data_IF_688904066413
#
_entry.id   IF_688904066413
#
_cell.length_a   1.000
_cell.length_b   1.000
_cell.length_c   1.000
_cell.angle_alpha   90.00
_cell.angle_beta   90.00
_cell.angle_gamma   90.00
#
_symmetry.space_group_name_H-M   'P 1'
#
loop_
_entity.id
_entity.type
_entity.pdbx_description
1 polymer ?
#
# COMPACT_ATOMS: atom_id res chain seq x y z
N UNK A 1 -9.00 2.92 -0.13
CA UNK A 1 -9.87 1.43 -0.20
C UNK A 1 -9.38 0.11 -0.92
N UNK A 2 -9.77 -0.82 -0.79
CA UNK A 2 -9.28 -2.05 -1.16
C UNK A 2 -9.98 -2.44 -2.48
N UNK A 3 -9.39 -2.84 -3.60
CA UNK A 3 -10.07 -2.70 -4.73
C UNK A 3 -11.86 -3.37 -4.85
N UNK A 4 -11.16 -4.86 -4.16
CA UNK A 4 -12.28 -5.59 -4.03
C UNK A 4 -13.55 -4.59 -3.61
N UNK A 5 -13.69 -3.92 -2.76
CA UNK A 5 -14.49 -3.26 -1.30
C UNK A 5 -15.08 -2.00 -2.61
N UNK A 6 -14.46 -1.87 -3.34
CA UNK A 6 -14.87 -0.65 -4.58
C UNK A 6 -15.69 -1.16 -5.71
N UNK A 7 -15.14 -2.61 -5.64
CA UNK A 7 -16.49 -3.08 -6.86
C UNK A 7 -17.76 -4.29 -6.31
N UNK A 8 -18.04 -3.47 -4.79
CA UNK A 8 -19.15 -4.03 -4.43
C UNK A 8 -18.77 -5.29 -3.65
N UNK A 9 -17.81 -5.87 -3.49
CA UNK A 9 -17.30 -7.25 -3.16
C UNK A 9 -17.47 -7.22 -1.69
N UNK A 10 -17.90 -7.80 -0.95
CA UNK A 10 -17.91 -7.88 0.34
C UNK A 10 -16.75 -7.26 1.59
N UNK A 11 -16.96 -6.72 2.08
CA UNK A 11 -15.69 -6.44 3.51
C UNK A 11 -15.42 -7.16 3.97
N UNK A 12 -14.31 -7.55 4.08
CA UNK A 12 -13.77 -8.13 5.23
C UNK A 12 -12.40 -8.13 5.78
N UNK A 13 -12.04 -8.63 6.85
CA UNK A 13 -10.75 -7.81 7.56
C UNK A 13 -9.39 -7.78 6.34
N UNK A 14 -9.19 -8.73 5.63
CA UNK A 14 -8.40 -8.52 4.51
C UNK A 14 -8.12 -6.89 3.75
N UNK A 15 -9.55 -6.00 3.44
CA UNK A 15 -9.42 -5.04 3.48
C UNK A 15 -9.42 -3.61 4.50
N UNK A 16 -8.99 -4.06 5.17
CA UNK A 16 -8.30 -3.52 6.49
C UNK A 16 -7.03 -3.46 6.54
N UNK A 17 -6.38 -4.86 6.20
CA UNK A 17 -5.10 -5.01 5.46
C UNK A 17 -4.42 -4.34 4.61
N UNK A 18 -5.36 -4.28 3.28
CA UNK A 18 -4.83 -3.45 2.46
C UNK A 18 -4.55 -1.76 2.56
N UNK A 19 -5.75 -1.24 3.15
CA UNK A 19 -6.06 -0.17 3.51
C UNK A 19 -4.80 0.64 4.85
N UNK A 20 -4.14 -0.92 5.33
CA UNK A 20 -3.09 -0.40 6.46
C UNK A 20 -1.46 -0.40 5.30
N UNK A 21 -1.36 -1.23 4.47
CA UNK A 21 0.05 -0.87 3.14
C UNK A 21 -0.23 0.14 3.20
N UNK A 22 -1.57 0.50 2.91
CA UNK A 22 -1.23 2.11 2.26
C UNK A 22 -1.11 2.94 3.01
N UNK A 23 -1.29 3.00 4.35
CA UNK A 23 -0.90 3.62 5.65
C UNK A 23 0.61 3.82 5.60
N UNK A 24 0.87 2.46 5.68
CA UNK A 24 2.13 2.06 6.14
C UNK A 24 3.54 3.08 4.82
N UNK A 25 2.69 2.97 3.64
CA UNK A 25 3.45 3.73 2.64
C UNK A 25 3.54 5.64 2.62
N UNK A 26 2.42 5.70 3.29
CA UNK A 26 2.23 7.13 3.53
C UNK A 26 2.98 7.77 4.91
N UNK A 27 3.06 6.85 5.83
CA UNK A 27 3.89 6.82 7.23
C UNK A 27 5.27 7.10 6.72
N UNK A 28 5.96 6.78 5.87
CA UNK A 28 7.18 6.76 5.04
C UNK A 28 7.01 7.60 4.32
N UNK A 29 6.68 7.65 3.25
CA UNK A 29 7.07 8.64 2.07
C UNK A 29 6.61 10.28 3.02
N UNK A 30 5.84 10.11 3.85
CA UNK A 30 5.36 12.06 4.26
C UNK A 30 4.41 12.33 2.78
N UNK A 31 3.97 11.76 1.95
CA UNK A 31 3.06 11.80 0.95
C UNK A 31 1.68 10.95 0.40
N UNK A 32 0.91 11.52 0.47
CA UNK A 32 -0.50 11.12 -0.24
C UNK A 32 -0.21 10.04 -1.05
N UNK A 33 -1.26 9.07 -0.55
CA UNK A 33 -1.40 7.76 -1.44
C UNK A 33 -1.17 7.90 -3.45
N UNK A 34 -0.54 7.16 -3.75
CA UNK A 34 0.27 6.96 -5.45
C UNK A 34 0.52 8.45 -5.56
N UNK A 35 1.02 9.13 -4.78
CA UNK A 35 1.45 10.77 -5.22
C UNK A 35 1.88 11.01 -6.67
N UNK A 36 3.42 10.32 -6.94
CA UNK A 36 4.22 9.93 -7.98
C UNK A 36 3.25 9.86 -9.09
N UNK A 37 2.46 8.56 -9.03
CA UNK A 37 1.52 8.27 -9.85
C UNK A 37 0.85 9.53 -10.90
N UNK A 38 -0.11 10.10 -9.54
CA UNK A 38 -0.88 11.13 -10.15
C UNK A 38 -0.12 12.31 -10.71
N UNK A 39 1.47 12.55 -10.28
CA UNK A 39 2.40 13.55 -10.88
C UNK A 39 3.24 13.11 -11.76
N UNK A 40 2.68 11.75 -12.43
CA UNK A 40 3.23 11.38 -13.93
C UNK A 40 2.54 11.12 -14.75
N UNK A 41 1.18 10.50 -14.47
CA UNK A 41 -0.07 9.95 -15.23
C UNK A 41 -0.87 11.27 -15.40
N UNK A 42 -0.58 11.96 -16.76
CA UNK A 42 -1.85 12.74 -17.17
C UNK A 42 -2.38 12.04 -17.97
N UNK A 43 -4.00 12.13 -17.96
CA UNK A 43 -5.06 11.93 -18.93
C UNK A 43 -4.09 11.95 -20.76
N UNK A 44 -4.66 11.10 -21.28
CA UNK A 44 -4.21 11.39 -22.70
C UNK A 44 -4.38 12.75 -23.49
N UNK A 45 -5.58 13.67 -22.69
CA UNK A 45 -6.54 14.96 -22.88
C UNK A 45 -5.62 15.81 -21.86
N UNK A 46 -4.45 15.53 -21.35
CA UNK A 46 -3.78 16.83 -20.51
C UNK A 46 -4.05 16.76 -18.82
N UNK A 47 -5.32 16.08 -18.80
CA UNK A 47 -6.50 16.86 -17.35
C UNK A 47 -5.62 15.32 -16.05
N UNK A 48 -5.78 16.10 -14.96
CA UNK A 48 -5.73 15.54 -14.01
C UNK A 48 -6.56 13.93 -13.82
N UNK A 49 -6.22 12.70 -13.28
CA UNK A 49 -6.20 11.60 -13.34
C UNK A 49 -7.92 12.14 -12.61
N UNK A 50 -8.61 11.27 -12.51
CA UNK A 50 -9.74 11.11 -11.88
C UNK A 50 -9.53 9.77 -10.44
N UNK A 51 -9.97 10.35 -9.22
CA UNK A 51 -9.53 9.18 -8.69
C UNK A 51 -10.32 7.76 -8.33
N UNK A 52 -11.71 7.82 -9.49
CA UNK A 52 -12.06 6.71 -10.39
C UNK A 52 -11.37 5.98 -10.65
N UNK A 53 -10.00 6.77 -12.06
CA UNK A 53 -9.13 6.08 -13.13
C UNK A 53 -8.24 5.38 -12.16
N UNK A 54 -7.53 6.17 -10.56
CA UNK A 54 -6.63 5.56 -10.63
C UNK A 54 -6.99 4.69 -9.63
N UNK A 55 -8.09 4.63 -9.10
CA UNK A 55 -8.50 2.77 -8.13
C UNK A 55 -8.46 2.29 -9.55
N UNK A 56 -9.18 2.57 -10.61
CA UNK A 56 -9.13 1.49 -11.34
C UNK A 56 -8.30 0.51 -11.76
N UNK A 57 -6.77 1.73 -12.25
CA UNK A 57 -5.45 1.21 -12.49
C UNK A 57 -4.67 0.38 -11.31
N UNK A 58 -5.32 0.73 -9.74
CA UNK A 58 -4.73 -0.19 -8.89
C UNK A 58 -4.94 -1.41 -9.12
N UNK A 59 -6.99 -0.96 -8.91
CA UNK A 59 -6.80 -2.58 -9.28
C UNK A 59 -6.87 -3.90 -10.43
N UNK A 60 -6.39 -2.62 -11.20
CA UNK A 60 -5.76 -3.64 -12.26
C UNK A 60 -4.33 -4.16 -12.46
N UNK A 61 -3.90 -3.62 -10.60
CA UNK A 61 -2.20 -3.47 -11.04
C UNK A 61 -1.69 -3.08 -11.73
N UNK A 62 -1.67 -2.16 -12.15
CA UNK A 62 -0.79 -1.31 -13.08
C UNK A 62 -0.19 0.16 -12.47
N UNK A 63 -0.60 0.18 -11.04
CA UNK A 63 -0.13 1.45 -9.99
C UNK A 63 -0.03 0.70 -8.86
N UNK A 64 0.84 0.88 -7.98
CA UNK A 64 1.40 0.44 -6.67
C UNK A 64 1.71 1.91 -5.90
N UNK A 65 1.84 1.31 -4.04
CA UNK A 65 1.98 2.13 -3.46
C UNK A 65 3.73 2.09 -3.36
N UNK A 66 4.08 3.24 -3.17
CA UNK A 66 5.61 3.46 -3.51
C UNK A 66 5.94 4.16 -2.22
N UNK A 67 7.26 3.44 -1.39
CA UNK A 67 7.93 3.57 -0.16
C UNK A 67 9.32 5.05 -0.84
N UNK A 68 9.16 5.49 0.61
CA UNK A 68 10.83 6.07 0.32
C UNK A 68 12.11 5.29 0.44
N UNK A 69 13.29 6.28 -0.49
CA UNK A 69 14.12 5.22 -0.85
C UNK A 69 15.15 4.88 0.43
N UNK A 70 14.83 5.84 1.63
CA UNK A 70 15.42 5.32 2.68
C UNK A 70 14.70 3.66 3.57
N UNK A 71 13.41 3.47 3.11
CA UNK A 71 12.29 2.71 3.93
C UNK A 71 13.34 1.36 4.02
N UNK A 72 13.24 0.95 5.60
CA UNK A 72 13.90 -0.54 5.27
C UNK A 72 13.01 -1.43 4.31
N UNK A 73 14.09 -2.44 3.65
CA UNK A 73 13.55 -3.62 2.49
C UNK A 73 12.77 -3.77 2.90
N UNK A 74 12.50 -4.26 4.58
CA UNK A 74 11.39 -5.58 5.13
C UNK A 74 10.46 -4.77 5.49
N UNK A 75 10.15 -3.60 5.70
CA UNK A 75 8.75 -2.52 5.51
C UNK A 75 8.34 -2.39 4.23
N UNK A 76 8.98 -2.06 3.38
CA UNK A 76 8.42 -2.09 2.12
C UNK A 76 8.00 -3.56 1.56
N UNK A 77 8.39 -4.91 1.84
CA UNK A 77 7.66 -5.72 1.32
C UNK A 77 7.15 -6.17 2.30
N UNK A 78 6.73 -5.96 3.78
CA UNK A 78 5.58 -6.68 4.38
C UNK A 78 4.35 -4.89 3.66
N UNK A 79 4.89 -3.84 3.43
CA UNK A 79 3.33 -3.06 3.01
C UNK A 79 2.80 -3.51 1.41
N UNK A 80 4.08 -3.90 0.54
CA UNK A 80 3.50 -4.81 -0.74
C UNK A 80 2.79 -6.36 -0.53
N UNK A 81 3.13 -7.06 0.82
CA UNK A 81 2.33 -8.22 0.95
C UNK A 81 0.52 -7.37 1.22
N UNK A 82 0.46 -6.15 2.28
CA UNK A 82 -0.36 -6.08 2.66
C UNK A 82 -1.36 -5.82 1.73
N UNK A 83 -0.70 -4.88 0.61
CA UNK A 83 -1.58 -4.24 -0.60
C UNK A 83 -1.62 -5.29 -1.95
N UNK A 84 -1.58 -6.43 -1.59
CA UNK A 84 -1.72 -7.32 -2.88
C UNK A 84 -3.51 -7.93 -3.12
N UNK A 85 -3.32 -7.57 -4.40
CA UNK A 85 -4.97 -7.75 -5.10
C UNK A 85 -5.29 -8.95 -5.13
N UNK A 86 -5.09 -10.31 -4.68
CA UNK A 86 -5.11 -11.03 -4.17
C UNK A 86 -5.62 -10.96 -2.39
N UNK A 87 -7.30 -10.88 -2.47
CA UNK A 87 -7.62 -10.59 -0.47
C UNK A 87 -7.07 -11.86 -0.26
N UNK A 88 -6.90 -12.99 -0.29
CA UNK A 88 -6.54 -14.10 0.59
C UNK A 88 -4.81 -14.43 0.13
N UNK A 89 -4.41 -13.73 -0.11
CA UNK A 89 -2.81 -13.42 -0.29
C UNK A 89 -2.11 -12.29 0.82
N UNK A 90 -3.10 -11.47 1.22
CA UNK A 90 -2.75 -10.97 2.09
C UNK A 90 -2.14 -11.35 3.39
N UNK A 91 -1.19 -10.76 4.01
CA UNK A 91 -1.22 -11.22 5.50
C UNK A 91 -2.46 -11.16 6.35
N UNK A 92 -2.43 -11.78 7.26
CA UNK A 92 -3.41 -11.92 8.65
C UNK A 92 -3.13 -10.17 9.66
N UNK A 93 -3.76 -10.40 10.74
CA UNK A 93 -3.70 -8.96 11.11
C UNK A 93 -2.41 -9.23 12.32
N UNK A 94 -2.20 -10.96 12.50
CA UNK A 94 -0.97 -11.62 13.63
C UNK A 94 0.14 -11.39 12.20
N UNK A 95 0.51 -11.85 11.70
CA UNK A 95 1.24 -12.02 10.97
C UNK A 95 2.15 -10.65 10.73
N UNK A 96 1.05 -9.77 10.21
CA UNK A 96 1.42 -8.03 10.49
C UNK A 96 2.19 -7.71 11.68
N UNK A 97 1.34 -7.63 12.82
CA UNK A 97 1.89 -7.46 14.12
C UNK A 97 3.40 -8.36 14.67
N UNK A 98 3.34 -9.03 14.21
CA UNK A 98 4.56 -10.20 14.24
C UNK A 98 5.80 -9.88 13.41
N UNK A 99 5.46 -8.93 12.07
CA UNK A 99 6.56 -8.66 11.54
C UNK A 99 7.06 -7.29 11.91
N UNK A 100 6.16 -6.55 11.86
CA UNK A 100 6.44 -5.07 12.55
C UNK A 100 7.44 -5.27 13.62
N UNK A 101 6.92 -5.82 14.83
CA UNK A 101 8.07 -6.55 15.87
C UNK A 101 9.30 -6.68 15.48
N UNK A 102 9.45 -7.85 14.46
CA UNK A 102 10.66 -7.85 14.14
C UNK A 102 11.63 -7.18 13.72
N UNK A 103 10.71 -5.82 12.81
CA UNK A 103 11.35 -4.85 12.00
C UNK A 103 12.15 -4.33 13.53
N UNK A 104 11.40 -3.82 14.10
CA UNK A 104 11.62 -2.84 15.44
C UNK A 104 12.24 -3.01 15.83
N UNK A 105 12.43 -4.59 16.43
CA UNK A 105 13.71 -5.27 17.13
C UNK A 105 15.20 -4.86 16.36
N UNK A 106 14.73 -5.38 15.21
CA UNK A 106 16.08 -5.34 14.49
C UNK A 106 16.40 -4.01 14.26
N UNK A 107 15.61 -2.86 14.32
CA UNK A 107 15.95 -1.36 14.06
C UNK A 107 16.48 -0.79 15.68
N UNK A 108 16.22 -1.24 16.69
CA UNK A 108 16.60 -0.99 17.75
C UNK A 108 17.83 -1.68 18.40
N UNK A 109 18.56 -2.47 17.77
CA UNK A 109 19.70 -3.41 17.94
C UNK A 109 20.52 -2.63 17.11
N UNK A 110 20.57 -1.74 15.75
CA UNK A 110 21.27 -1.02 15.20
C UNK A 110 21.45 0.56 15.52
N UNK A 111 20.43 1.09 16.31
CA UNK A 111 20.81 2.64 17.02
C UNK A 111 21.14 2.67 18.18
N UNK A 112 21.51 1.42 19.04
CA UNK A 112 22.05 1.59 20.45
C UNK A 112 23.36 0.69 20.62
#
# INVERSE_FOLDING_TARGET
>A
MAPEVMMGKRYDTSADIFSFGVVLSELDSHQPPYASVIATITSESGDKVTETALMEMVAMGRVRIEFSSNAPTALMNLGHACVDLDPKARPSVGEVHYQLQRILHRYQKFTL
#
